data_IF_546774975431
#
_entry.id   IF_546774975431
#
_cell.length_a   1.000
_cell.length_b   1.000
_cell.length_c   1.000
_cell.angle_alpha   90.00
_cell.angle_beta   90.00
_cell.angle_gamma   90.00
#
_symmetry.space_group_name_H-M   'P 1'
#
loop_
_entity.id
_entity.type
_entity.pdbx_description
1 polymer ?
#
# COMPACT_ATOMS: atom_id res chain seq x y z
N UNK A 1 22.78 -3.79 3.71
CA UNK A 1 23.18 -2.19 3.95
C UNK A 1 21.91 -1.25 4.24
N UNK A 2 21.76 -0.89 5.14
CA UNK A 2 20.13 -0.21 6.19
C UNK A 2 19.78 1.03 5.33
N UNK A 3 19.78 1.12 3.97
CA UNK A 3 18.54 1.92 3.24
C UNK A 3 16.91 1.81 4.19
N UNK A 4 16.49 3.22 3.92
CA UNK A 4 15.62 3.14 4.16
C UNK A 4 14.54 2.87 2.70
N UNK A 5 13.47 2.19 3.50
CA UNK A 5 12.44 1.24 2.31
C UNK A 5 11.24 2.14 2.21
N UNK A 6 10.53 2.54 1.19
CA UNK A 6 9.42 2.85 0.92
C UNK A 6 8.38 1.95 0.10
N UNK A 7 7.33 1.14 0.67
CA UNK A 7 6.94 -0.15 -0.49
C UNK A 7 5.40 0.70 -0.67
N UNK A 8 5.67 0.98 -2.31
CA UNK A 8 4.04 1.27 -2.72
C UNK A 8 3.46 -0.19 -3.39
N UNK A 9 2.24 -0.56 -2.99
CA UNK A 9 1.80 -2.01 -3.06
C UNK A 9 0.74 -1.66 -4.53
N UNK A 10 0.68 -2.12 -5.72
CA UNK A 10 0.05 -1.79 -6.94
C UNK A 10 -0.65 -3.38 -6.55
N UNK A 11 -1.71 -3.28 -5.99
CA UNK A 11 -2.61 -4.66 -5.95
C UNK A 11 -4.21 -4.10 -5.98
N UNK A 12 -5.22 -5.92 -6.60
CA UNK A 12 -6.31 -5.75 -6.87
C UNK A 12 -7.41 -6.02 -5.63
N UNK A 13 -6.32 -6.27 -4.68
CA UNK A 13 -7.04 -6.87 -3.16
C UNK A 13 -6.50 -6.82 -1.97
N UNK A 14 -7.19 -6.92 -1.12
CA UNK A 14 -6.68 -6.88 0.01
C UNK A 14 -5.34 -7.80 0.16
N UNK A 15 -3.87 -7.31 0.29
CA UNK A 15 -2.71 -8.34 0.38
C UNK A 15 -2.30 -7.78 2.27
N UNK A 16 -1.88 -8.98 2.64
CA UNK A 16 -1.36 -9.25 3.74
C UNK A 16 0.31 -8.59 4.01
N UNK A 17 0.28 -7.70 4.46
CA UNK A 17 1.61 -7.12 4.40
C UNK A 17 2.26 -6.75 5.56
N UNK A 18 2.20 -8.21 6.70
CA UNK A 18 2.79 -8.10 7.56
C UNK A 18 4.04 -7.78 8.19
N UNK A 19 4.79 -8.60 7.28
CA UNK A 19 6.74 -8.17 6.79
C UNK A 19 6.82 -6.67 6.43
N UNK A 20 6.01 -6.45 5.42
CA UNK A 20 6.44 -4.34 4.90
C UNK A 20 5.78 -3.53 6.19
N UNK A 21 5.14 -3.91 7.05
CA UNK A 21 4.85 -3.02 7.88
C UNK A 21 6.18 -3.48 9.04
N UNK A 22 6.92 -4.08 9.00
CA UNK A 22 8.12 -4.12 9.85
C UNK A 22 9.42 -3.78 9.38
N UNK A 23 9.62 -3.85 8.17
CA UNK A 23 10.72 -3.42 7.52
C UNK A 23 11.05 -2.01 6.92
N UNK A 24 9.52 -2.03 6.33
CA UNK A 24 9.57 -0.58 5.73
C UNK A 24 9.10 0.26 6.78
N UNK A 25 9.80 2.14 6.15
CA UNK A 25 9.48 3.25 7.05
C UNK A 25 7.61 3.85 6.03
N UNK A 26 8.08 4.20 5.47
CA UNK A 26 6.26 3.81 4.92
C UNK A 26 5.53 3.15 3.58
N UNK A 27 4.32 3.11 3.75
CA UNK A 27 3.80 2.12 3.00
C UNK A 27 2.64 2.77 2.01
N UNK A 28 3.12 2.87 0.67
CA UNK A 28 1.42 3.87 0.21
C UNK A 28 0.62 2.41 -0.97
N UNK A 29 -0.69 2.55 0.08
CA UNK A 29 -1.37 1.81 -1.52
C UNK A 29 -1.82 2.32 -2.90
N UNK A 30 -0.85 2.10 -3.70
CA UNK A 30 -1.97 2.86 -4.85
C UNK A 30 -2.80 2.21 -5.40
N UNK A 31 -3.34 0.27 -5.34
CA UNK A 31 -4.16 -0.12 -6.22
C UNK A 31 -3.64 -0.16 -8.14
N UNK A 32 -4.53 -0.67 -8.77
CA UNK A 32 -4.13 -0.19 -9.93
C UNK A 32 -4.71 1.08 -10.64
N UNK A 33 -4.01 2.52 -10.15
CA UNK A 33 -4.08 3.85 -10.66
C UNK A 33 -4.08 3.79 -11.77
N UNK A 34 -4.46 3.00 -13.31
CA UNK A 34 -4.62 3.72 -14.24
C UNK A 34 -3.18 3.55 -14.49
N UNK A 35 -3.61 4.48 -16.09
CA UNK A 35 -2.66 4.86 -17.24
C UNK A 35 -1.18 6.13 -16.47
N UNK A 36 -1.86 7.17 -15.15
CA UNK A 36 -1.17 8.02 -15.05
C UNK A 36 -0.82 7.45 -13.69
N UNK A 37 -0.66 5.96 -13.34
CA UNK A 37 -0.50 6.09 -11.91
C UNK A 37 0.80 6.10 -11.74
N UNK A 38 1.99 6.08 -12.11
CA UNK A 38 3.16 6.66 -12.00
C UNK A 38 3.49 7.87 -11.93
N UNK A 39 2.65 8.72 -12.26
CA UNK A 39 2.75 10.32 -11.68
C UNK A 39 1.96 10.44 -10.57
N UNK A 40 0.98 9.83 -10.39
CA UNK A 40 0.20 9.92 -8.97
C UNK A 40 0.70 9.50 -8.10
N UNK A 41 1.65 8.31 -8.15
CA UNK A 41 2.32 7.62 -6.72
C UNK A 41 3.13 8.88 -6.82
N UNK A 42 4.27 9.37 -7.49
CA UNK A 42 5.49 10.45 -7.54
C UNK A 42 4.56 11.58 -6.69
N UNK A 43 3.86 12.35 -7.47
CA UNK A 43 3.36 13.48 -6.74
C UNK A 43 2.40 13.35 -5.44
N UNK A 44 1.92 11.65 -4.74
CA UNK A 44 1.96 11.72 -3.32
C UNK A 44 3.21 11.75 -2.79
N UNK A 45 3.98 10.63 -3.24
CA UNK A 45 5.49 10.83 -2.29
C UNK A 45 6.51 11.63 -2.15
N UNK A 46 6.17 12.61 -3.37
CA UNK A 46 6.71 14.40 -2.74
C UNK A 46 6.32 15.20 -2.34
N UNK A 47 4.83 15.21 -2.25
CA UNK A 47 4.19 15.88 -1.63
C UNK A 47 3.38 16.78 -1.72
N UNK A 48 3.22 16.96 -3.00
CA UNK A 48 2.25 17.45 -4.59
C UNK A 48 0.89 17.63 -3.78
N UNK A 49 0.69 16.25 -3.50
CA UNK A 49 -0.75 15.60 -3.11
C UNK A 49 -0.14 14.97 -1.63
N UNK A 50 -1.11 15.60 -0.60
CA UNK A 50 -1.51 15.14 0.38
C UNK A 50 -2.42 13.59 0.35
N UNK A 51 -1.86 12.44 0.94
CA UNK A 51 -2.87 11.62 0.32
C UNK A 51 -4.28 11.22 1.65
N UNK A 52 -4.90 11.72 0.87
CA UNK A 52 -6.10 11.25 1.52
C UNK A 52 -7.29 10.13 1.51
N UNK A 53 -6.72 9.07 0.75
CA UNK A 53 -7.42 7.84 0.89
C UNK A 53 -7.90 7.04 1.75
N UNK A 54 -8.67 6.58 2.54
CA UNK A 54 -9.29 5.77 3.20
C UNK A 54 -9.48 4.18 2.37
N UNK A 55 -8.96 2.94 3.11
CA UNK A 55 -9.30 1.86 3.04
C UNK A 55 -10.76 1.63 2.98
N UNK A 56 -11.52 0.94 2.17
CA UNK A 56 -12.99 0.46 2.01
C UNK A 56 -13.07 -0.95 2.27
N UNK A 57 -11.95 -1.93 2.64
CA UNK A 57 -12.49 -3.33 2.63
C UNK A 57 -11.36 -3.46 4.01
N UNK A 58 -11.28 -4.49 5.22
CA UNK A 58 -10.63 -4.92 5.85
C UNK A 58 -9.68 -5.60 5.40
N UNK A 59 -7.74 -5.43 5.74
CA UNK A 59 -6.45 -5.93 5.43
C UNK A 59 -6.35 -7.10 6.58
N UNK A 60 -6.46 -8.02 6.36
CA UNK A 60 -6.05 -9.16 7.44
C UNK A 60 -4.67 -9.35 7.35
N UNK A 61 -4.21 -9.62 8.30
CA UNK A 61 -2.98 -9.80 8.83
C UNK A 61 -2.02 -11.08 8.08
N UNK A 62 -3.12 -12.39 8.01
CA UNK A 62 -3.11 -13.31 7.15
C UNK A 62 -4.56 -13.90 6.79
N UNK A 63 -4.30 -15.03 5.99
CA UNK A 63 -5.48 -15.83 5.99
C UNK A 63 -6.14 -16.39 6.79
N UNK A 64 -5.63 -16.79 7.70
CA UNK A 64 -6.29 -17.84 8.98
C UNK A 64 -7.33 -16.90 9.79
N UNK A 65 -7.17 -15.37 9.61
CA UNK A 65 -8.55 -14.37 9.91
C UNK A 65 -9.30 -14.37 9.17
N UNK A 66 -9.48 -14.83 7.29
CA UNK A 66 -10.53 -14.80 6.87
C UNK A 66 -11.69 -15.83 7.18
N UNK A 67 -12.56 -15.05 7.17
CA UNK A 67 -14.37 -15.78 7.04
C UNK A 67 -14.35 -17.25 6.32
N UNK A 68 -15.49 -18.14 7.13
CA UNK A 68 -15.48 -19.25 6.21
C UNK A 68 -16.41 -18.48 5.09
N UNK A 69 -16.14 -19.34 3.56
CA UNK A 69 -17.37 -19.05 2.36
C UNK A 69 -18.66 -18.98 2.24
#
# INVERSE_FOLDING_TARGET
AGKKVIFVNFSGSPIAMEPETKYCQAILQAWYPGQSGGKAAAEVLFGDYNPAGRLPVTFYRNITQLPDF
#
